data_IF_878376775126
#
_entry.id   IF_878376775126
#
_cell.length_a   1.000
_cell.length_b   1.000
_cell.length_c   1.000
_cell.angle_alpha   90.00
_cell.angle_beta   90.00
_cell.angle_gamma   90.00
#
_symmetry.space_group_name_H-M   'P 1'
#
loop_
_entity.id
_entity.type
_entity.pdbx_description
1 polymer ?
#
# COMPACT_ATOMS: atom_id res chain seq x y z
N UNK A 1 -26.95 -32.41 13.06
CA UNK A 1 -26.87 -31.05 13.63
C UNK A 1 -25.06 -31.36 12.54
N UNK A 2 -25.31 -30.76 11.60
CA UNK A 2 -24.17 -30.66 10.48
C UNK A 2 -23.26 -30.06 10.52
N UNK A 3 -22.12 -30.19 9.94
CA UNK A 3 -20.94 -29.28 10.37
C UNK A 3 -21.00 -28.59 9.43
N UNK A 4 -20.45 -26.62 9.84
CA UNK A 4 -20.96 -25.66 9.04
C UNK A 4 -19.42 -24.96 9.17
N UNK A 5 -18.17 -25.85 8.18
CA UNK A 5 -17.39 -24.61 7.75
C UNK A 5 -17.47 -24.26 6.25
N UNK A 6 -16.89 -23.23 6.06
CA UNK A 6 -17.29 -21.82 4.72
C UNK A 6 -17.37 -22.72 3.91
N UNK A 7 -16.67 -24.04 3.21
CA UNK A 7 -17.28 -25.11 2.58
C UNK A 7 -18.59 -25.86 2.09
N UNK A 8 -19.33 -26.16 3.69
CA UNK A 8 -20.16 -26.70 3.65
C UNK A 8 -21.14 -25.58 3.96
N UNK A 9 -21.29 -24.54 4.06
CA UNK A 9 -22.31 -23.28 4.15
C UNK A 9 -22.11 -23.20 2.72
N UNK A 10 -21.40 -23.46 1.88
CA UNK A 10 -21.68 -23.48 -0.05
C UNK A 10 -22.43 -24.45 -0.22
N UNK A 11 -22.14 -25.98 0.49
CA UNK A 11 -22.75 -27.42 0.27
C UNK A 11 -23.70 -27.64 0.85
N UNK A 12 -23.91 -27.17 2.15
CA UNK A 12 -25.68 -27.04 2.83
C UNK A 12 -26.41 -25.95 1.67
N UNK A 13 -26.36 -24.91 1.42
CA UNK A 13 -26.77 -24.07 0.60
C UNK A 13 -27.31 -24.69 -0.52
N UNK A 14 -26.54 -25.63 -0.81
CA UNK A 14 -26.82 -26.30 -2.50
C UNK A 14 -27.63 -27.30 -2.04
N UNK A 15 -27.70 -28.33 -0.51
CA UNK A 15 -28.66 -29.47 -0.72
C UNK A 15 -30.02 -28.77 -0.28
N UNK A 16 -30.30 -27.56 0.06
CA UNK A 16 -31.81 -27.10 0.77
C UNK A 16 -32.33 -25.84 -1.06
N UNK A 17 -31.22 -25.64 -1.68
CA UNK A 17 -31.63 -24.59 -2.64
C UNK A 17 -31.55 -25.12 -4.36
N UNK A 18 -32.56 -25.49 -4.95
CA UNK A 18 -32.71 -25.74 -6.40
C UNK A 18 -31.83 -24.82 -7.10
N UNK A 19 -31.37 -25.24 -8.57
CA UNK A 19 -30.46 -24.83 -8.86
C UNK A 19 -30.89 -23.39 -9.73
N UNK A 20 -30.79 -22.31 -9.23
CA UNK A 20 -30.92 -20.91 -9.64
C UNK A 20 -30.19 -20.73 -10.45
N UNK A 21 -30.18 -21.14 -11.56
CA UNK A 21 -30.02 -19.92 -13.26
C UNK A 21 -29.84 -18.63 -13.51
N UNK A 22 -29.02 -17.74 -13.15
CA UNK A 22 -28.36 -16.36 -13.53
C UNK A 22 -29.28 -15.91 -14.94
N UNK A 23 -30.17 -15.73 -14.69
CA UNK A 23 -30.52 -14.88 -16.56
C UNK A 23 -29.33 -14.01 -16.99
N UNK A 24 -29.24 -14.56 -18.34
CA UNK A 24 -28.35 -13.80 -19.53
C UNK A 24 -27.70 -12.44 -19.00
N UNK A 25 -28.91 -11.48 -18.95
CA UNK A 25 -28.92 -10.13 -18.69
C UNK A 25 -27.95 -9.93 -17.41
N UNK A 26 -28.43 -10.95 -16.22
CA UNK A 26 -27.84 -10.40 -14.94
C UNK A 26 -25.95 -11.01 -14.98
N UNK A 27 -25.72 -11.79 -15.94
CA UNK A 27 -24.36 -12.65 -16.01
C UNK A 27 -23.87 -11.43 -16.89
N UNK A 28 -24.40 -10.71 -17.54
CA UNK A 28 -23.68 -9.79 -18.82
C UNK A 28 -23.54 -8.71 -17.80
N UNK A 29 -24.54 -7.99 -17.37
CA UNK A 29 -24.02 -6.96 -16.25
C UNK A 29 -23.17 -7.44 -15.29
N UNK A 30 -22.90 -8.39 -14.41
CA UNK A 30 -21.83 -8.77 -13.93
C UNK A 30 -20.16 -8.72 -14.17
N UNK A 31 -20.41 -9.39 -15.69
CA UNK A 31 -19.29 -9.86 -16.39
C UNK A 31 -19.00 -8.37 -16.83
N UNK A 32 -19.98 -7.77 -17.85
CA UNK A 32 -19.74 -5.88 -18.17
C UNK A 32 -18.47 -4.69 -16.12
N UNK A 33 -20.07 -5.40 -15.46
CA UNK A 33 -19.40 -4.07 -13.84
C UNK A 33 -17.51 -4.88 -13.50
N UNK A 34 -17.36 -6.06 -13.80
CA UNK A 34 -15.71 -6.65 -13.42
C UNK A 34 -15.03 -5.82 -14.75
N UNK A 35 -14.93 -6.23 -16.01
CA UNK A 35 -14.59 -5.53 -16.96
C UNK A 35 -14.21 -4.08 -16.21
N UNK A 36 -15.20 -3.22 -16.61
CA UNK A 36 -14.82 -1.62 -16.27
C UNK A 36 -13.86 -1.82 -14.73
N UNK A 37 -14.49 -2.30 -13.69
CA UNK A 37 -13.67 -2.26 -12.66
C UNK A 37 -12.19 -2.61 -12.54
N UNK A 38 -11.81 -3.61 -13.55
CA UNK A 38 -10.64 -4.23 -13.95
C UNK A 38 -9.72 -3.01 -14.72
N UNK A 39 -10.08 -2.73 -15.77
CA UNK A 39 -9.74 -1.78 -16.94
C UNK A 39 -9.34 -0.42 -16.20
N UNK A 40 -10.37 0.36 -15.18
CA UNK A 40 -10.18 0.99 -14.09
C UNK A 40 -8.74 1.00 -13.46
N UNK A 41 -8.62 -0.46 -12.52
CA UNK A 41 -7.56 -0.39 -12.16
C UNK A 41 -6.40 -0.80 -12.03
N UNK A 42 -6.44 -1.69 -13.29
CA UNK A 42 -4.98 -1.83 -14.31
C UNK A 42 -4.34 -0.25 -14.27
N UNK A 43 -5.14 0.20 -15.43
CA UNK A 43 -4.62 1.49 -15.99
C UNK A 43 -4.34 2.49 -14.63
N UNK A 44 -4.99 2.67 -13.60
CA UNK A 44 -4.75 3.49 -12.76
C UNK A 44 -3.41 3.34 -11.73
N UNK A 45 -3.78 1.94 -11.33
CA UNK A 45 -1.99 1.85 -10.25
C UNK A 45 -1.11 1.54 -11.54
N UNK A 46 -1.17 1.33 -12.71
CA UNK A 46 -0.01 1.24 -13.10
C UNK A 46 0.70 2.22 -13.45
N UNK A 47 -0.40 3.18 -13.22
CA UNK A 47 0.11 4.76 -13.88
C UNK A 47 0.37 5.43 -12.54
N UNK A 48 0.26 4.95 -11.54
CA UNK A 48 0.84 5.53 -9.85
C UNK A 48 1.90 5.00 -10.50
N UNK A 49 2.21 3.50 -10.24
CA UNK A 49 3.65 3.06 -10.07
C UNK A 49 4.54 3.66 -10.79
N UNK A 50 4.30 3.84 -12.41
CA UNK A 50 4.91 4.59 -13.54
C UNK A 50 5.66 5.90 -13.25
N UNK A 51 4.70 6.74 -12.76
CA UNK A 51 4.75 8.25 -12.33
C UNK A 51 5.38 8.45 -10.93
N UNK A 52 5.64 7.37 -10.07
CA UNK A 52 6.36 7.59 -8.95
C UNK A 52 8.06 6.94 -9.12
N UNK A 53 7.99 6.50 -10.03
CA UNK A 53 9.30 5.57 -10.69
C UNK A 53 9.90 6.66 -11.31
N UNK A 54 9.09 6.96 -12.63
CA UNK A 54 9.36 8.16 -13.16
C UNK A 54 10.06 9.21 -13.27
N UNK A 55 9.33 10.12 -12.12
CA UNK A 55 9.71 11.16 -12.15
C UNK A 55 10.00 11.57 -10.43
N UNK A 56 11.29 12.53 -10.66
CA UNK A 56 11.95 12.64 -9.28
C UNK A 56 11.54 13.05 -8.22
N UNK A 57 10.33 14.44 -8.34
CA UNK A 57 9.31 15.16 -7.57
C UNK A 57 8.98 14.24 -6.72
N UNK A 58 8.56 12.90 -7.22
CA UNK A 58 7.41 12.25 -6.96
C UNK A 58 7.99 10.95 -5.96
N UNK A 59 9.47 10.77 -5.71
CA UNK A 59 10.35 9.71 -5.20
C UNK A 59 10.74 9.90 -3.43
N UNK A 60 9.39 9.93 -2.75
CA UNK A 60 9.34 10.64 -1.55
C UNK A 60 8.75 9.03 -1.10
N UNK A 61 8.90 8.86 0.86
CA UNK A 61 8.54 7.63 1.51
C UNK A 61 7.13 7.87 1.22
N UNK A 62 6.34 8.68 1.49
CA UNK A 62 4.99 8.30 1.17
C UNK A 62 4.52 7.76 0.21
N UNK A 63 5.17 8.26 -1.10
CA UNK A 63 4.65 8.13 -2.41
C UNK A 63 5.44 6.40 -2.70
N UNK A 64 6.41 6.03 -2.05
CA UNK A 64 6.76 4.45 -2.33
C UNK A 64 5.68 3.80 -1.55
N UNK A 65 5.14 4.07 -0.66
CA UNK A 65 3.81 3.21 0.36
C UNK A 65 2.90 3.32 -0.40
N UNK A 66 2.35 4.64 -1.43
CA UNK A 66 1.30 4.54 -2.37
C UNK A 66 1.64 3.61 -3.20
N UNK A 67 3.06 3.80 -3.97
CA UNK A 67 3.37 2.48 -5.07
C UNK A 67 3.19 1.26 -4.35
N UNK A 68 2.97 0.53 -3.33
CA UNK A 68 2.95 -0.60 -2.42
C UNK A 68 1.43 -0.83 -2.64
N UNK A 69 0.92 0.47 -1.93
CA UNK A 69 -0.78 0.29 -2.39
C UNK A 69 -1.30 -0.22 -3.78
N UNK A 70 -0.42 0.26 -4.90
CA UNK A 70 -1.31 0.02 -6.22
C UNK A 70 -0.38 -0.94 -6.58
N UNK A 71 0.42 -1.67 -6.19
CA UNK A 71 0.71 -3.45 -6.24
C UNK A 71 0.16 -3.81 -5.30
N UNK A 72 -0.59 -3.97 -4.75
CA UNK A 72 -1.18 -4.56 -3.75
C UNK A 72 -2.91 -4.89 -4.53
N UNK A 73 -2.59 -3.48 -5.21
CA UNK A 73 -4.41 -3.44 -5.74
C UNK A 73 -4.14 -4.08 -7.12
N UNK A 74 -2.98 -3.90 -8.14
CA UNK A 74 -2.89 -4.74 -9.33
C UNK A 74 -3.08 -6.48 -9.14
N UNK A 75 -2.14 -6.96 -7.80
CA UNK A 75 -2.84 -8.44 -7.41
C UNK A 75 -4.06 -8.62 -7.30
N UNK A 76 -5.25 -7.87 -6.71
CA UNK A 76 -6.50 -8.00 -6.68
C UNK A 76 -6.98 -8.19 -7.86
N UNK A 77 -6.38 -7.31 -8.68
CA UNK A 77 -7.27 -6.77 -9.72
C UNK A 77 -6.65 -8.03 -11.09
N UNK A 78 -5.49 -8.29 -10.95
CA UNK A 78 -5.26 -9.33 -11.90
C UNK A 78 -5.15 -11.07 -11.60
N UNK A 79 -5.31 -11.15 -10.37
CA UNK A 79 -5.63 -12.91 -9.58
C UNK A 79 -6.91 -13.01 -8.98
N UNK A 80 -7.28 -11.93 -8.43
CA UNK A 80 -8.64 -11.87 -7.45
C UNK A 80 -10.47 -11.81 -8.54
N UNK A 81 -9.84 -10.51 -8.65
CA UNK A 81 -11.33 -10.05 -10.04
C UNK A 81 -11.35 -11.21 -10.98
N UNK A 82 -10.65 -11.67 -12.04
CA UNK A 82 -10.54 -12.75 -12.53
C UNK A 82 -11.18 -13.88 -12.80
N UNK A 83 -11.11 -14.35 -10.73
CA UNK A 83 -11.38 -15.25 -10.31
C UNK A 83 -12.99 -15.04 -9.80
N UNK A 84 -13.24 -14.09 -9.10
CA UNK A 84 -14.34 -13.30 -8.42
C UNK A 84 -15.75 -13.17 -9.52
N UNK A 85 -14.92 -13.23 -10.74
CA UNK A 85 -15.62 -12.36 -12.54
C UNK A 85 -16.53 -13.72 -12.99
N UNK A 86 -15.46 -14.64 -12.73
CA UNK A 86 -15.84 -16.48 -13.56
C UNK A 86 -16.59 -17.13 -12.49
N UNK A 87 -16.82 -16.82 -11.34
CA UNK A 87 -16.96 -17.39 -9.89
C UNK A 87 -19.09 -16.73 -10.41
N UNK A 88 -19.15 -15.63 -10.71
CA UNK A 88 -20.12 -14.92 -10.97
C UNK A 88 -20.76 -14.98 -12.16
N UNK A 89 -20.21 -15.46 -13.27
CA UNK A 89 -20.81 -15.61 -14.71
C UNK A 89 -21.07 -17.02 -14.88
N UNK A 90 -20.32 -18.13 -14.08
CA UNK A 90 -20.33 -19.90 -14.63
C UNK A 90 -20.82 -20.24 -12.99
N UNK A 91 -21.36 -19.83 -12.15
CA UNK A 91 -21.48 -20.43 -10.95
C UNK A 91 -20.40 -20.34 -9.84
N UNK A 92 -20.79 -20.76 -8.62
CA UNK A 92 -20.02 -21.50 -7.66
C UNK A 92 -19.27 -22.81 -8.03
N UNK A 93 -18.07 -23.11 -7.93
CA UNK A 93 -17.51 -24.41 -7.67
C UNK A 93 -17.86 -25.12 -9.49
N UNK A 94 -18.51 -24.11 -10.62
CA UNK A 94 -18.10 -25.00 -12.12
C UNK A 94 -17.09 -25.46 -12.56
N UNK A 95 -16.02 -25.62 -12.33
CA UNK A 95 -14.87 -25.42 -12.66
C UNK A 95 -14.16 -26.62 -12.85
N UNK A 96 -13.79 -27.40 -14.03
CA UNK A 96 -13.68 -28.83 -14.18
C UNK A 96 -11.99 -29.03 -14.36
N UNK A 97 -11.28 -28.05 -13.95
CA UNK A 97 -9.87 -28.24 -14.39
C UNK A 97 -9.15 -28.13 -13.01
N UNK A 98 -8.29 -28.90 -12.53
CA UNK A 98 -7.50 -29.38 -11.25
C UNK A 98 -7.06 -28.19 -11.13
N UNK A 99 -6.16 -27.39 -12.17
CA UNK A 99 -5.40 -26.30 -12.27
C UNK A 99 -6.24 -24.76 -11.79
N UNK A 100 -7.40 -24.65 -12.44
CA UNK A 100 -8.82 -23.71 -11.74
C UNK A 100 -8.95 -24.01 -10.51
N UNK A 101 -9.42 -25.30 -10.14
CA UNK A 101 -9.77 -25.71 -8.71
C UNK A 101 -8.15 -25.04 -7.28
N UNK A 102 -6.97 -25.38 -7.86
CA UNK A 102 -5.91 -24.97 -7.40
C UNK A 102 -5.65 -23.25 -6.99
N UNK A 103 -5.91 -22.37 -8.26
CA UNK A 103 -5.68 -21.30 -8.53
C UNK A 103 -7.19 -20.69 -7.58
N UNK A 104 -8.65 -21.26 -7.44
CA UNK A 104 -9.50 -20.79 -6.98
C UNK A 104 -9.66 -20.55 -5.43
N UNK A 105 -9.42 -22.04 -5.23
CA UNK A 105 -9.39 -22.75 -3.51
C UNK A 105 -7.54 -22.27 -2.88
N UNK A 106 -6.56 -22.14 -3.17
CA UNK A 106 -5.89 -21.90 -2.81
C UNK A 106 -5.01 -20.46 -3.07
N UNK A 107 -4.31 -20.67 -4.30
CA UNK A 107 -3.85 -19.22 -4.73
C UNK A 107 -4.43 -17.87 -4.58
N UNK A 108 -6.42 -17.95 -5.16
CA UNK A 108 -6.69 -16.69 -4.83
C UNK A 108 -7.12 -16.23 -3.68
N UNK A 109 -7.57 -17.21 -2.28
CA UNK A 109 -7.67 -17.02 -1.20
C UNK A 109 -6.16 -16.04 -0.72
N UNK A 110 -5.36 -16.54 -0.56
CA UNK A 110 -3.88 -16.37 -0.44
C UNK A 110 -3.55 -14.66 -0.71
N UNK A 111 -3.85 -14.64 -2.30
CA UNK A 111 -3.58 -13.56 -2.78
C UNK A 111 -4.38 -12.71 -2.34
N UNK A 112 -5.89 -12.71 -2.35
CA UNK A 112 -6.42 -11.40 -1.82
C UNK A 112 -6.29 -11.56 -0.68
N UNK A 113 -6.46 -12.08 0.46
CA UNK A 113 -6.12 -11.73 1.68
C UNK A 113 -4.95 -10.88 2.35
N UNK A 114 -3.55 -11.71 1.15
CA UNK A 114 -2.35 -10.85 1.47
C UNK A 114 -2.11 -9.52 0.98
N UNK A 115 -2.59 -9.42 0.06
CA UNK A 115 -2.95 -7.95 -0.96
C UNK A 115 -4.02 -7.32 0.26
N UNK A 116 -5.52 -7.63 0.35
CA UNK A 116 -6.15 -6.50 1.34
C UNK A 116 -4.84 -6.18 2.78
N UNK A 117 -4.25 -7.28 3.57
CA UNK A 117 -3.52 -6.74 4.47
C UNK A 117 -2.23 -6.27 4.01
N UNK A 118 -1.68 -6.47 3.00
CA UNK A 118 -0.35 -5.33 2.55
C UNK A 118 -1.17 -3.73 2.25
N UNK A 119 -2.22 -3.71 1.78
CA UNK A 119 -2.76 -2.70 1.69
C UNK A 119 -3.30 -1.52 3.20
N UNK A 120 -4.16 -2.64 3.90
CA UNK A 120 -4.39 -1.48 4.91
C UNK A 120 -2.82 -1.39 5.74
N UNK A 121 -2.04 -2.31 6.21
CA UNK A 121 -0.54 -1.80 6.98
C UNK A 121 -0.20 -0.65 5.95
N UNK A 122 -0.25 -0.63 3.83
CA UNK A 122 0.26 0.41 4.01
C UNK A 122 -0.22 1.56 3.93
N UNK A 123 -1.52 1.92 4.30
CA UNK A 123 -2.40 2.99 5.10
C UNK A 123 -2.01 3.59 6.70
N UNK A 124 -1.58 2.41 7.40
CA UNK A 124 -1.46 2.36 8.77
C UNK A 124 0.10 3.29 8.63
N UNK A 125 0.74 2.78 7.97
CA UNK A 125 2.53 2.90 8.10
C UNK A 125 2.29 4.70 7.24
N UNK A 126 1.38 4.68 5.98
CA UNK A 126 1.60 6.45 5.50
C UNK A 126 0.93 7.14 6.45
N UNK A 127 -0.20 6.72 7.41
CA UNK A 127 -0.30 7.35 8.47
C UNK A 127 0.46 7.95 9.52
N UNK A 128 1.38 7.09 10.22
CA UNK A 128 3.07 7.18 10.53
C UNK A 128 3.45 7.84 10.13
N UNK A 129 4.11 7.85 8.96
CA UNK A 129 4.70 8.50 8.06
C UNK A 129 4.94 9.96 8.49
N UNK A 130 2.92 10.03 7.74
CA UNK A 130 2.54 12.08 7.94
C UNK A 130 2.68 12.54 9.02
N UNK A 131 2.15 11.62 10.64
CA UNK A 131 2.31 11.72 11.89
C UNK A 131 3.72 12.32 12.26
N UNK A 132 4.63 11.71 11.62
CA UNK A 132 6.22 12.19 12.01
C UNK A 132 6.90 13.04 11.36
N UNK A 133 6.03 13.45 9.90
CA UNK A 133 6.76 14.66 8.82
C UNK A 133 6.36 15.45 9.52
N UNK A 134 4.79 15.89 10.73
CA UNK A 134 4.05 17.18 10.69
C UNK A 134 4.42 17.37 12.25
N UNK A 135 5.05 16.24 12.88
CA UNK A 135 4.94 16.42 14.02
C UNK A 135 6.27 16.48 14.42
N UNK A 136 7.43 16.02 13.79
CA UNK A 136 9.22 16.11 13.74
C UNK A 136 9.35 16.89 12.60
N UNK A 137 9.44 17.78 12.66
CA UNK A 137 10.11 18.50 10.83
C UNK A 137 11.34 18.68 10.37
N UNK A 138 12.18 18.40 11.72
CA UNK A 138 13.54 18.37 11.25
C UNK A 138 14.02 16.94 11.54
N UNK A 139 13.21 16.03 11.88
CA UNK A 139 13.90 14.77 11.96
C UNK A 139 13.01 13.39 11.01
N UNK A 140 13.99 13.12 10.45
CA UNK A 140 13.56 12.34 9.35
C UNK A 140 12.93 10.48 10.26
N UNK A 141 12.35 10.55 10.69
CA UNK A 141 12.23 9.63 11.25
C UNK A 141 11.38 8.30 10.35
N UNK A 142 11.57 7.98 9.58
CA UNK A 142 11.12 6.93 7.92
C UNK A 142 12.21 7.41 7.08
N UNK A 143 13.35 6.78 7.71
CA UNK A 143 14.61 6.90 6.12
C UNK A 143 14.28 5.78 4.92
N UNK A 144 14.83 5.82 3.74
CA UNK A 144 14.98 4.91 2.76
C UNK A 144 14.95 3.70 3.20
N UNK A 145 15.82 3.40 4.18
CA UNK A 145 15.95 2.44 4.86
C UNK A 145 14.94 1.48 5.21
N UNK A 146 15.14 2.39 6.20
CA UNK A 146 13.44 2.16 7.19
C UNK A 146 11.94 1.69 6.19
N UNK A 147 12.20 2.69 5.21
CA UNK A 147 10.95 2.01 4.66
C UNK A 147 10.91 0.78 3.82
N UNK A 148 12.32 0.89 3.20
CA UNK A 148 12.20 -1.19 2.84
C UNK A 148 12.15 -2.36 3.90
N UNK A 149 12.43 -1.72 4.62
CA UNK A 149 12.33 -3.06 5.91
C UNK A 149 10.76 -3.13 6.28
N UNK A 150 9.76 -1.58 6.35
CA UNK A 150 8.31 -1.83 6.60
C UNK A 150 7.97 -2.52 5.01
N UNK A 151 8.26 -2.43 3.86
CA UNK A 151 7.84 -3.18 2.82
C UNK A 151 7.73 -4.70 2.76
N UNK A 152 8.89 -5.13 3.33
CA UNK A 152 9.31 -6.19 3.50
C UNK A 152 8.33 -6.57 4.81
N UNK A 153 8.34 -6.58 5.76
CA UNK A 153 7.63 -6.37 6.91
C UNK A 153 6.00 -6.75 6.78
N UNK A 154 5.58 -5.95 6.01
CA UNK A 154 4.04 -5.83 5.38
C UNK A 154 3.65 -7.06 4.81
N UNK A 155 4.44 -7.23 3.39
CA UNK A 155 4.26 -8.23 2.53
C UNK A 155 4.42 -9.76 3.23
N UNK A 156 5.65 -9.87 3.92
CA UNK A 156 6.20 -10.94 4.76
C UNK A 156 4.95 -11.56 5.91
N UNK A 157 4.82 -10.15 6.66
CA UNK A 157 3.52 -10.48 7.59
C UNK A 157 2.04 -10.92 6.60
N UNK A 158 1.81 -10.56 5.80
CA UNK A 158 0.54 -10.22 4.82
C UNK A 158 0.57 -12.05 4.56
N UNK A 159 1.44 -12.59 3.90
CA UNK A 159 1.59 -13.87 3.36
C UNK A 159 1.83 -14.54 4.79
N UNK A 160 2.29 -14.49 6.23
CA UNK A 160 2.63 -15.27 7.20
C UNK A 160 0.88 -15.73 7.71
N UNK A 161 0.22 -14.49 8.05
CA UNK A 161 -0.81 -14.88 8.57
C UNK A 161 -2.37 -15.50 7.75
N UNK A 162 -1.59 -15.18 6.08
CA UNK A 162 -2.51 -15.88 5.51
C UNK A 162 -2.27 -17.20 4.95
N UNK A 163 -0.96 -17.66 5.53
CA UNK A 163 -0.47 -19.07 4.89
C UNK A 163 -1.38 -20.28 5.63
N UNK A 164 -2.09 -20.16 6.79
CA UNK A 164 -2.75 -21.31 7.52
C UNK A 164 -3.68 -21.72 5.89
N UNK A 165 -4.14 -20.43 5.65
CA UNK A 165 -5.65 -21.18 4.32
C UNK A 165 -4.69 -22.09 3.27
N UNK A 166 -3.76 -21.75 3.16
CA UNK A 166 -3.42 -23.16 2.23
C UNK A 166 -3.28 -24.66 3.15
N UNK A 167 -3.16 -24.65 3.95
CA UNK A 167 -3.36 -25.80 4.62
C UNK A 167 -4.93 -26.70 4.58
N UNK A 168 -5.74 -25.40 5.12
CA UNK A 168 -6.94 -25.66 5.74
C UNK A 168 -8.04 -25.25 4.29
N UNK A 169 -7.78 -24.89 3.74
CA UNK A 169 -8.65 -25.06 2.47
C UNK A 169 -8.64 -25.95 1.39
N UNK A 170 -9.44 -27.05 1.52
CA UNK A 170 -9.00 -28.25 0.74
C UNK A 170 -10.18 -27.96 -1.06
N UNK A 171 -10.05 -29.12 -1.57
CA UNK A 171 -11.18 -28.92 -2.80
C UNK A 171 -11.28 -30.64 -3.15
N UNK A 172 -12.24 -31.18 -3.52
CA UNK A 172 -12.70 -32.14 -3.85
C UNK A 172 -13.16 -32.00 -4.98
N UNK A 173 -13.41 -33.67 -6.18
CA UNK A 173 -14.50 -33.92 -7.18
C UNK A 173 -15.46 -34.14 -7.20
N UNK A 174 -16.59 -33.83 -7.61
CA UNK A 174 -17.76 -34.20 -7.81
C UNK A 174 -18.29 -33.78 -8.79
N UNK A 175 -19.38 -34.54 -9.58
CA UNK A 175 -20.04 -34.66 -10.87
C UNK A 175 -19.47 -33.95 -11.82
N UNK A 176 -18.10 -34.23 -12.00
CA UNK A 176 -16.88 -33.41 -12.97
C UNK A 176 -16.79 -32.01 -12.38
N UNK A 177 -16.81 -31.75 -11.65
CA UNK A 177 -16.51 -30.39 -11.02
C UNK A 177 -15.98 -30.63 -10.03
N UNK A 178 -14.89 -29.49 -9.75
CA UNK A 178 -14.23 -29.28 -8.04
C UNK A 178 -15.16 -28.35 -7.01
N UNK A 179 -15.20 -28.54 -6.15
CA UNK A 179 -16.03 -27.77 -5.06
C UNK A 179 -14.07 -27.98 -4.25
N UNK A 180 -14.25 -26.31 -3.51
CA UNK A 180 -13.56 -25.63 -2.29
C UNK A 180 -14.47 -25.72 -1.13
N UNK A 181 -13.92 -26.19 0.06
CA UNK A 181 -14.45 -26.42 1.44
C UNK A 181 -13.43 -26.56 2.66
N UNK A 182 -13.31 -25.63 3.36
CA UNK A 182 -12.47 -25.56 4.07
C UNK A 182 -12.23 -26.64 5.49
N UNK A 183 -11.35 -27.23 5.89
CA UNK A 183 -11.44 -27.90 7.22
C UNK A 183 -10.50 -28.25 8.09
N UNK A 184 -10.09 -27.89 9.09
CA UNK A 184 -9.94 -27.89 10.28
C UNK A 184 -8.71 -29.01 10.85
N UNK A 185 -8.16 -29.18 11.61
CA UNK A 185 -7.17 -30.40 11.90
C UNK A 185 -8.48 -31.07 12.30
N UNK A 186 -8.99 -32.35 13.03
CA UNK A 186 -9.71 -32.92 13.75
C UNK A 186 -9.32 -32.44 15.40
N UNK A 187 -8.14 -32.37 15.80
CA UNK A 187 -8.12 -31.52 16.85
C UNK A 187 -9.29 -30.31 17.51
N UNK A 188 -9.57 -29.69 16.36
CA UNK A 188 -10.54 -28.63 16.34
C UNK A 188 -11.59 -29.00 15.92
N UNK A 189 -13.21 -28.41 16.85
CA UNK A 189 -14.11 -28.28 15.89
C UNK A 189 -14.45 -27.42 15.23
N UNK A 190 -14.87 -27.65 13.56
CA UNK A 190 -14.63 -27.20 12.87
C UNK A 190 -15.27 -25.83 12.47
N UNK A 191 -16.31 -25.56 12.89
CA UNK A 191 -17.01 -24.33 13.04
C UNK A 191 -17.01 -23.43 13.37
N UNK A 192 -16.66 -24.06 15.45
CA UNK A 192 -16.02 -22.84 16.27
C UNK A 192 -14.13 -21.89 15.26
N UNK A 193 -13.67 -23.10 14.95
CA UNK A 193 -12.35 -22.75 13.96
C UNK A 193 -12.36 -21.92 13.28
N UNK A 194 -13.66 -21.99 12.14
CA UNK A 194 -13.58 -21.25 11.39
C UNK A 194 -13.89 -19.76 11.81
N UNK A 195 -14.97 -19.89 12.58
CA UNK A 195 -15.48 -18.70 13.36
C UNK A 195 -14.32 -17.66 13.68
N UNK A 196 -13.30 -18.71 14.73
CA UNK A 196 -12.29 -17.25 15.72
C UNK A 196 -11.46 -17.27 14.69
N UNK A 197 -11.30 -18.16 13.46
CA UNK A 197 -10.11 -17.53 12.53
C UNK A 197 -10.86 -16.21 12.09
N UNK A 198 -11.98 -16.14 11.32
CA UNK A 198 -12.45 -15.28 10.77
C UNK A 198 -12.78 -14.07 11.56
N UNK A 199 -13.32 -14.28 12.79
CA UNK A 199 -13.09 -13.23 13.62
C UNK A 199 -12.09 -12.68 14.12
N UNK A 200 -10.39 -13.29 14.30
CA UNK A 200 -9.07 -12.97 14.70
C UNK A 200 -9.11 -12.43 13.24
N UNK A 201 -8.71 -12.41 11.75
CA UNK A 201 -8.63 -11.70 10.96
C UNK A 201 -9.15 -10.54 10.51
N UNK A 202 -10.47 -10.81 11.37
CA UNK A 202 -10.85 -9.35 11.38
C UNK A 202 -10.57 -8.23 12.04
N UNK A 203 -10.50 -8.61 13.14
CA UNK A 203 -10.15 -7.63 14.16
C UNK A 203 -8.55 -7.38 13.96
N UNK A 204 -7.64 -7.82 13.18
CA UNK A 204 -6.50 -7.99 13.38
C UNK A 204 -5.93 -6.74 12.23
N UNK A 205 -7.01 -7.24 10.87
CA UNK A 205 -6.56 -7.03 9.61
C UNK A 205 -7.57 -6.29 9.10
N UNK A 206 -8.66 -5.07 9.68
CA UNK A 206 -9.48 -4.85 9.24
C UNK A 206 -9.97 -3.81 10.63
N UNK A 207 -10.42 -4.19 11.97
CA UNK A 207 -10.65 -3.37 13.18
C UNK A 207 -10.00 -2.29 13.46
N UNK A 208 -8.98 -3.16 14.38
CA UNK A 208 -7.47 -2.31 14.79
C UNK A 208 -6.62 -1.42 14.19
N UNK A 209 -6.39 -1.73 12.47
CA UNK A 209 -5.61 -1.25 11.79
C UNK A 209 -6.63 0.22 12.04
N UNK A 210 -8.05 0.42 11.10
CA UNK A 210 -8.86 1.73 11.05
C UNK A 210 -8.80 2.00 12.15
N UNK A 211 -8.56 1.10 13.71
CA UNK A 211 -9.16 2.33 15.11
C UNK A 211 -7.84 3.03 15.31
N UNK A 212 -6.74 2.74 14.57
CA UNK A 212 -4.98 3.10 14.83
C UNK A 212 -5.38 4.52 14.15
N UNK A 213 -6.05 4.19 12.69
CA UNK A 213 -6.22 5.47 11.68
C UNK A 213 -6.87 6.28 12.32
N UNK A 214 -8.17 5.99 12.93
CA UNK A 214 -8.69 7.11 13.60
C UNK A 214 -8.66 7.87 14.75
N UNK A 215 -7.06 6.91 15.59
CA UNK A 215 -6.59 7.44 16.53
C UNK A 215 -5.76 8.97 15.54
N UNK A 216 -5.18 8.57 15.08
CA UNK A 216 -3.84 9.14 14.46
C UNK A 216 -4.05 10.61 13.57
N UNK A 217 -5.16 9.94 12.97
CA UNK A 217 -5.49 11.47 12.28
C UNK A 217 -6.00 12.51 12.68
N UNK A 218 -7.17 12.09 14.01
CA UNK A 218 -7.25 13.83 14.52
C UNK A 218 -6.20 14.34 15.52
N UNK A 219 -5.32 13.34 15.57
CA UNK A 219 -3.95 13.89 16.01
C UNK A 219 -2.91 14.90 15.09
N UNK A 220 -2.80 14.34 13.73
CA UNK A 220 -2.39 15.17 13.12
C UNK A 220 -3.29 16.34 12.86
N UNK A 221 -4.49 15.98 12.81
CA UNK A 221 -5.67 17.62 12.44
C UNK A 221 -5.31 18.52 13.57
N UNK A 222 -5.04 17.99 14.69
CA UNK A 222 -4.95 19.11 15.79
C UNK A 222 -3.39 19.64 16.20
N UNK A 223 -2.57 18.87 15.66
CA UNK A 223 -1.02 19.88 15.39
C UNK A 223 -1.02 20.44 14.25
N UNK A 224 -2.09 20.18 12.83
CA UNK A 224 -1.57 20.94 11.97
C UNK A 224 -2.65 22.32 11.77
N UNK A 225 -3.56 22.52 12.94
CA UNK A 225 -4.61 23.15 13.46
C UNK A 225 -4.58 24.08 14.44
N UNK A 226 -3.80 23.20 15.26
CA UNK A 226 -3.55 24.57 16.37
C UNK A 226 -2.37 25.22 16.82
N UNK A 227 -1.92 26.00 16.03
CA UNK A 227 -1.19 27.32 15.68
C UNK A 227 -2.12 27.98 15.31
N UNK A 228 -2.50 28.87 16.42
CA UNK A 228 -3.52 30.10 15.81
C UNK A 228 -3.65 30.69 14.72
N UNK A 229 -4.70 31.00 14.21
CA UNK A 229 -4.92 31.90 12.67
C UNK A 229 -3.58 32.79 12.54
N UNK A 230 -3.70 33.49 13.48
CA UNK A 230 -2.56 34.57 13.97
C UNK A 230 -1.27 34.77 13.63
N UNK A 231 -0.67 33.28 14.79
CA UNK A 231 0.87 33.00 14.62
C UNK A 231 1.21 32.57 12.96
N UNK A 232 -0.32 32.12 12.26
CA UNK A 232 0.33 31.15 11.05
C UNK A 232 0.66 32.30 9.94
N UNK A 233 -0.32 33.61 9.83
CA UNK A 233 0.02 34.74 9.15
C UNK A 233 1.84 34.88 9.69
N UNK A 234 2.04 35.12 11.01
CA UNK A 234 3.22 35.65 11.27
C UNK A 234 4.83 34.22 10.38
N UNK A 235 4.84 33.57 10.23
CA UNK A 235 5.04 32.17 9.54
C UNK A 235 5.29 32.81 7.97
N UNK A 236 6.70 32.53 7.93
CA UNK A 236 7.20 32.44 6.20
C UNK A 236 6.77 31.96 5.71
N UNK A 237 6.28 32.81 4.30
CA UNK A 237 5.74 31.98 3.11
C UNK A 237 5.72 31.01 2.77
N UNK A 238 7.06 30.32 2.71
CA UNK A 238 7.26 28.73 2.59
C UNK A 238 6.60 28.13 3.62
N UNK A 239 6.66 28.24 4.57
CA UNK A 239 5.88 27.59 5.99
C UNK A 239 3.99 27.67 5.59
N UNK A 240 3.98 28.45 5.38
CA UNK A 240 2.72 28.46 4.94
C UNK A 240 2.09 27.72 3.76
N UNK A 241 3.18 27.59 2.79
CA UNK A 241 2.61 26.84 1.62
C UNK A 241 2.94 25.38 2.11
N UNK A 242 3.78 24.87 2.60
CA UNK A 242 4.17 23.79 3.11
C UNK A 242 2.98 23.01 4.21
N UNK A 243 2.09 24.21 4.68
CA UNK A 243 1.26 23.50 5.72
C UNK A 243 -0.17 23.19 4.87
N UNK A 244 -0.48 24.60 3.82
CA UNK A 244 -1.25 23.82 2.78
C UNK A 244 -1.55 23.11 2.08
N UNK A 245 -0.17 22.51 1.82
CA UNK A 245 0.13 21.37 0.89
C UNK A 245 -0.17 20.20 1.50
N UNK A 246 0.30 20.07 3.17
CA UNK A 246 0.39 19.10 4.48
C UNK A 246 -1.32 18.69 4.12
N UNK A 247 -2.46 19.90 4.19
CA UNK A 247 -3.66 19.40 4.72
C UNK A 247 -4.58 19.25 3.41
N UNK A 248 -3.94 19.48 2.14
CA UNK A 248 -4.22 19.07 1.39
C UNK A 248 -4.28 17.36 1.05
N UNK A 249 -2.82 16.67 1.05
CA UNK A 249 -2.25 15.77 1.37
C UNK A 249 -3.08 14.73 2.73
N UNK A 250 -3.44 15.65 3.73
CA UNK A 250 -3.96 14.76 4.76
C UNK A 250 -5.34 14.38 4.20
N UNK A 251 -6.29 15.42 3.69
CA UNK A 251 -7.80 14.98 2.91
C UNK A 251 -7.50 13.82 2.03
N UNK A 252 -6.93 14.08 1.36
CA UNK A 252 -6.61 12.80 0.23
C UNK A 252 -6.41 11.25 0.70
N UNK A 253 -5.34 11.53 1.75
CA UNK A 253 -4.98 10.76 2.71
C UNK A 253 -6.68 9.94 3.63
N UNK A 254 -7.12 10.83 4.25
CA UNK A 254 -8.62 10.48 4.52
C UNK A 254 -9.14 9.37 3.72
N UNK A 255 -9.38 10.28 2.88
CA UNK A 255 -10.79 9.66 1.65
C UNK A 255 -10.46 8.62 1.06
N UNK A 256 -8.65 7.79 1.19
CA UNK A 256 -8.52 7.21 0.50
C UNK A 256 -8.35 5.86 1.82
N UNK A 257 -8.23 6.30 3.31
CA UNK A 257 -8.76 5.34 4.18
C UNK A 257 -10.45 4.97 4.10
N UNK A 258 -10.91 6.10 4.33
CA UNK A 258 -12.76 5.62 4.52
C UNK A 258 -12.81 5.37 3.14
N UNK A 259 -12.66 5.20 2.04
CA UNK A 259 -13.22 4.69 0.66
C UNK A 259 -12.77 3.24 0.97
N UNK A 260 -11.65 2.67 1.62
CA UNK A 260 -11.19 1.63 2.08
C UNK A 260 -11.75 1.02 2.91
N UNK A 261 -12.25 1.67 4.05
CA UNK A 261 -13.41 1.20 4.89
C UNK A 261 -14.50 0.84 4.01
N UNK A 262 -15.41 1.81 3.76
CA UNK A 262 -16.40 1.57 3.54
C UNK A 262 -16.36 0.16 2.17
N UNK A 263 -15.67 0.21 1.49
CA UNK A 263 -15.58 -0.74 0.51
C UNK A 263 -15.72 -1.77 0.88
N UNK A 264 -14.21 -2.18 1.77
CA UNK A 264 -14.16 -3.46 2.62
C UNK A 264 -14.87 -3.67 3.64
N UNK A 265 -16.04 -3.16 4.11
CA UNK A 265 -16.76 -3.48 4.98
C UNK A 265 -17.90 -5.02 4.36
N UNK A 266 -18.51 -4.02 2.85
CA UNK A 266 -19.43 -4.91 2.35
C UNK A 266 -19.15 -6.33 2.32
N UNK A 267 -17.55 -6.73 2.10
CA UNK A 267 -17.13 -8.33 1.82
C UNK A 267 -17.02 -8.59 3.35
N UNK A 268 -16.66 -7.85 4.63
CA UNK A 268 -16.67 -8.58 5.83
C UNK A 268 -18.09 -8.81 6.25
N UNK A 269 -19.24 -8.22 6.32
CA UNK A 269 -20.08 -8.07 6.09
C UNK A 269 -20.74 -9.81 5.10
N UNK A 270 -20.58 -9.55 4.17
CA UNK A 270 -21.08 -11.01 3.44
C UNK A 270 -19.91 -12.53 4.00
N UNK A 271 -19.07 -11.76 4.83
CA UNK A 271 -18.28 -13.18 5.78
C UNK A 271 -18.95 -13.64 6.64
N UNK A 272 -19.03 -12.62 7.30
CA UNK A 272 -19.95 -12.55 8.73
C UNK A 272 -21.36 -12.83 9.09
N UNK A 273 -22.13 -12.88 7.56
CA UNK A 273 -23.15 -13.24 7.11
C UNK A 273 -23.01 -14.59 6.74
N UNK A 274 -22.29 -15.62 6.30
CA UNK A 274 -21.66 -16.92 5.82
C UNK A 274 -21.30 -17.34 7.33
N UNK A 275 -20.78 -17.05 7.94
CA UNK A 275 -20.69 -18.02 9.40
C UNK A 275 -21.07 -17.87 10.35
N UNK A 276 -22.08 -16.51 10.71
CA UNK A 276 -22.59 -16.42 11.97
C UNK A 276 -24.27 -15.89 11.73
N UNK A 277 -24.55 -15.69 10.33
CA UNK A 277 -26.05 -15.87 9.80
C UNK A 277 -26.51 -17.00 9.47
N UNK A 278 -27.95 -16.57 10.17
CA UNK A 278 -29.16 -18.23 9.60
C UNK A 278 -29.08 -17.84 7.82
N UNK A 279 -28.40 -18.49 7.12
CA UNK A 279 -28.45 -18.49 5.89
C UNK A 279 -30.15 -19.04 5.39
N UNK A 280 -30.63 -19.62 6.39
CA UNK A 280 -31.82 -20.58 6.14
C UNK A 280 -33.09 -19.40 5.87
N UNK A 281 -32.82 -18.13 6.21
CA UNK A 281 -33.91 -16.86 5.66
C UNK A 281 -33.39 -16.22 4.63
N UNK A 282 -32.72 -16.28 4.23
CA UNK A 282 -31.97 -15.75 2.88
C UNK A 282 -32.29 -16.48 1.67
N UNK A 283 -33.58 -16.18 0.36
CA UNK A 283 -33.82 -16.93 -0.25
C UNK A 283 -32.55 -17.23 -1.60
N UNK A 284 -32.61 -18.61 -1.13
CA UNK A 284 -31.44 -18.89 -2.56
C UNK A 284 -31.11 -18.41 -3.95
N UNK A 285 -31.94 -17.59 -4.22
CA UNK A 285 -31.80 -16.51 -5.40
C UNK A 285 -30.99 -15.28 -4.89
N UNK A 286 -30.91 -14.72 -3.92
CA UNK A 286 -30.32 -13.72 -3.47
C UNK A 286 -28.90 -13.67 -3.36
N UNK A 287 -28.59 -14.86 -2.80
CA UNK A 287 -27.47 -15.14 -2.39
C UNK A 287 -25.96 -15.03 -3.05
N UNK A 288 -25.98 -15.52 -4.89
CA UNK A 288 -25.15 -15.18 -5.97
C UNK A 288 -25.13 -13.43 -6.01
N UNK A 289 -26.43 -12.79 -6.00
CA UNK A 289 -25.84 -11.64 -6.20
C UNK A 289 -25.86 -10.58 -5.16
N UNK A 290 -25.91 -11.24 -3.81
CA UNK A 290 -25.07 -10.33 -2.40
C UNK A 290 -23.63 -10.43 -2.33
N UNK A 291 -23.70 -11.82 -2.94
CA UNK A 291 -21.71 -12.09 -2.69
C UNK A 291 -21.41 -10.96 -4.21
N UNK A 292 -22.44 -10.97 -5.05
CA UNK A 292 -21.44 -9.92 -6.19
C UNK A 292 -21.40 -8.43 -6.23
N UNK A 293 -22.67 -8.32 -5.12
CA UNK A 293 -22.52 -7.13 -4.71
C UNK A 293 -21.33 -7.02 -3.61
N UNK A 294 -21.08 -7.71 -2.51
CA UNK A 294 -19.71 -7.55 -1.65
C UNK A 294 -18.79 -7.53 -2.26
N UNK A 295 -18.24 -8.01 -3.29
CA UNK A 295 -17.13 -8.21 -3.56
C UNK A 295 -16.67 -7.31 -4.53
N UNK A 296 -17.83 -7.06 -5.44
CA UNK A 296 -17.56 -5.37 -6.56
C UNK A 296 -17.06 -4.42 -6.02
N UNK A 297 -18.07 -4.28 -4.93
CA UNK A 297 -18.24 -3.06 -3.31
C UNK A 297 -16.69 -2.77 -3.28
N UNK A 298 -16.21 -4.36 -2.93
CA UNK A 298 -14.81 -3.94 -2.20
C UNK A 298 -14.29 -4.28 -3.09
N UNK A 299 -13.74 -4.59 -4.37
CA UNK A 299 -12.95 -4.88 -5.84
C UNK A 299 -13.02 -3.21 -5.84
N UNK A 300 -13.93 -2.39 -6.08
CA UNK A 300 -13.90 -1.13 -6.58
C UNK A 300 -13.61 -0.34 -5.89
N UNK A 301 -12.51 -0.38 -4.62
CA UNK A 301 -11.41 0.34 -3.87
C UNK A 301 -10.14 0.54 -4.96
N UNK A 302 -9.66 -0.47 -5.69
CA UNK A 302 -9.02 -0.53 -6.55
C UNK A 302 -8.98 -0.18 -7.57
N UNK A 303 -10.03 0.13 -8.23
CA UNK A 303 -10.44 1.30 -8.91
C UNK A 303 -10.06 2.69 -8.50
N UNK A 304 -10.78 3.21 -7.55
CA UNK A 304 -10.94 4.29 -7.06
C UNK A 304 -9.66 4.99 -6.47
N UNK A 305 -8.81 4.41 -6.08
CA UNK A 305 -7.51 4.69 -5.17
C UNK A 305 -7.26 5.80 -6.56
N UNK A 306 -6.67 4.97 -7.46
CA UNK A 306 -5.98 5.94 -8.56
C UNK A 306 -6.65 7.18 -9.01
N UNK A 307 -8.60 7.34 -9.06
CA UNK A 307 -9.16 8.33 -9.22
C UNK A 307 -9.04 8.90 -7.66
N UNK A 308 -9.32 8.95 -6.46
CA UNK A 308 -8.47 9.80 -5.43
C UNK A 308 -7.31 10.65 -5.62
N UNK A 309 -5.90 10.20 -5.91
CA UNK A 309 -4.43 10.56 -6.24
C UNK A 309 -4.87 11.25 -7.78
N UNK A 310 -5.66 11.05 -8.40
CA UNK A 310 -6.15 12.33 -9.42
C UNK A 310 -6.47 13.39 -9.35
N UNK A 311 -7.51 13.32 -8.85
CA UNK A 311 -8.38 14.28 -7.97
C UNK A 311 -7.64 14.94 -7.13
N UNK A 312 -6.84 14.99 -5.88
CA UNK A 312 -6.44 15.51 -5.00
C UNK A 312 -5.03 15.87 -5.11
N UNK A 313 -4.17 15.17 -5.64
CA UNK A 313 -2.70 14.77 -5.46
C UNK A 313 -2.39 16.15 -7.31
N UNK A 314 -2.35 17.13 -6.85
CA UNK A 314 -2.46 18.37 -8.15
C UNK A 314 -0.71 17.84 -8.94
N UNK A 315 0.50 17.70 -8.17
CA UNK A 315 1.37 17.06 -8.53
C UNK A 315 1.07 15.53 -9.18
N UNK A 316 0.64 14.95 -8.84
CA UNK A 316 0.33 13.75 -9.15
C UNK A 316 -0.39 13.93 -11.24
N UNK A 317 -1.51 14.58 -10.48
CA UNK A 317 -2.22 14.95 -11.72
C UNK A 317 -1.35 15.44 -12.84
N UNK A 318 -0.55 16.50 -12.63
CA UNK A 318 0.17 16.78 -13.59
C UNK A 318 1.03 16.39 -14.40
N UNK A 319 1.87 15.46 -13.71
CA UNK A 319 2.38 14.13 -14.02
C UNK A 319 1.93 13.16 -14.98
N UNK A 320 0.52 13.01 -14.61
CA UNK A 320 -0.73 12.31 -15.55
C UNK A 320 -0.93 12.95 -16.73
N UNK A 321 -1.09 14.34 -16.78
CA UNK A 321 -1.26 14.82 -18.03
C UNK A 321 0.05 15.25 -18.76
N UNK A 322 1.20 15.12 -18.39
CA UNK A 322 2.41 14.88 -19.27
C UNK A 322 2.39 13.54 -19.79
N UNK A 323 1.97 12.28 -18.84
CA UNK A 323 2.06 11.20 -19.94
C UNK A 323 0.83 10.76 -21.17
N UNK A 324 -0.44 11.44 -20.29
CA UNK A 324 -1.65 10.87 -21.78
C UNK A 324 -1.14 12.01 -22.56
N UNK A 325 -0.88 13.11 -22.81
CA UNK A 325 -0.40 14.04 -24.02
C UNK A 325 1.14 13.20 -25.05
N UNK A 326 2.47 12.97 -24.02
CA UNK A 326 2.79 11.88 -24.84
C UNK A 326 1.98 10.93 -25.64
N UNK A 327 1.25 10.08 -24.67
CA UNK A 327 0.60 9.09 -25.76
C UNK A 327 -0.55 9.79 -26.58
N UNK A 328 -1.09 10.55 -26.40
CA UNK A 328 -2.19 10.98 -27.46
C UNK A 328 -1.78 12.48 -27.83
N UNK A 329 -0.42 12.35 -28.83
CA UNK A 329 -0.42 13.91 -29.50
C UNK A 329 -1.22 14.67 -30.38
N UNK A 330 -2.22 13.87 -30.79
CA UNK A 330 -3.48 14.24 -31.70
C UNK A 330 -4.52 15.22 -30.58
N UNK A 331 -4.63 14.87 -29.58
CA UNK A 331 -5.85 15.27 -28.50
C UNK A 331 -4.98 16.27 -27.63
N UNK A 332 -3.59 16.41 -27.68
CA UNK A 332 -2.44 17.84 -26.88
C UNK A 332 -3.15 19.15 -28.14
N UNK A 333 -3.13 18.61 -29.51
CA UNK A 333 -3.07 19.53 -30.51
C UNK A 333 -4.55 20.12 -30.35
N UNK A 334 -5.61 19.31 -30.14
CA UNK A 334 -7.05 19.83 -29.86
C UNK A 334 -7.57 20.49 -28.10
N UNK A 335 -6.79 20.64 -27.59
CA UNK A 335 -6.41 21.28 -26.55
C UNK A 335 -5.37 22.17 -26.60
N UNK A 336 -4.72 22.58 -27.28
CA UNK A 336 -3.85 24.00 -27.46
C UNK A 336 -2.30 24.26 -26.10
N UNK A 337 -2.30 22.62 -25.23
CA UNK A 337 -1.78 22.66 -24.28
C UNK A 337 -0.14 22.56 -24.54
N UNK A 338 0.05 22.36 -26.12
CA UNK A 338 1.50 22.65 -26.44
C UNK A 338 2.52 23.60 -26.16
N UNK A 339 2.22 24.97 -25.57
CA UNK A 339 3.19 25.65 -25.63
C UNK A 339 3.12 25.65 -24.42
N UNK A 340 2.72 24.54 -23.04
CA UNK A 340 2.79 24.96 -21.72
C UNK A 340 3.70 23.87 -21.46
N UNK A 341 3.82 22.91 -22.10
CA UNK A 341 4.81 22.00 -21.29
C UNK A 341 6.15 22.15 -22.04
N UNK A 342 6.53 22.88 -23.05
CA UNK A 342 7.70 23.33 -23.95
C UNK A 342 8.32 23.93 -23.12
N UNK A 343 7.58 24.85 -22.21
CA UNK A 343 7.91 25.94 -20.87
C UNK A 343 8.37 25.81 -19.61
N UNK A 344 7.72 24.35 -19.55
CA UNK A 344 8.18 24.01 -17.89
C UNK A 344 8.95 22.72 -18.56
N UNK A 345 9.17 22.19 -19.11
CA UNK A 345 10.77 21.90 -19.68
C UNK A 345 11.97 22.60 -19.90
N UNK A 346 11.92 23.89 -20.19
CA UNK A 346 12.86 24.81 -20.02
C UNK A 346 12.86 25.25 -18.75
N UNK A 347 11.63 25.22 -18.06
CA UNK A 347 12.25 25.95 -16.42
C UNK A 347 12.83 24.77 -15.59
N UNK A 348 12.60 24.01 -16.20
CA UNK A 348 12.91 22.83 -15.33
C UNK A 348 14.27 22.54 -15.56
N UNK A 349 14.74 22.36 -16.85
CA UNK A 349 16.26 22.71 -17.53
C UNK A 349 16.94 24.29 -16.36
N UNK A 350 16.34 25.11 -16.82
CA UNK A 350 16.70 26.21 -15.91
C UNK A 350 16.88 25.75 -14.44
N UNK A 351 15.85 25.52 -13.57
CA UNK A 351 16.27 25.32 -12.06
C UNK A 351 17.33 24.21 -11.59
N UNK A 352 17.43 23.25 -12.58
CA UNK A 352 18.60 22.12 -12.82
C UNK A 352 19.90 22.63 -13.09
N UNK A 353 20.15 23.92 -14.14
CA UNK A 353 20.88 24.83 -14.11
C UNK A 353 21.61 25.18 -13.18
N UNK A 354 20.28 26.21 -12.16
CA UNK A 354 20.57 27.07 -11.54
C UNK A 354 21.01 26.28 -9.96
N UNK A 355 20.38 25.24 -9.96
CA UNK A 355 20.90 24.50 -8.63
C UNK A 355 22.39 24.11 -8.88
N UNK A 356 22.75 23.47 -9.98
CA UNK A 356 24.32 23.32 -10.36
C UNK A 356 25.00 24.32 -10.26
N UNK A 357 24.70 25.36 -10.68
CA UNK A 357 25.40 26.33 -10.77
C UNK A 357 25.60 26.91 -9.36
N UNK A 358 24.77 26.71 -8.15
CA UNK A 358 24.60 27.05 -6.71
C UNK A 358 25.87 25.89 -6.32
N UNK A 359 25.63 24.49 -6.30
CA UNK A 359 26.75 23.67 -5.71
C UNK A 359 27.84 24.10 -6.14
N UNK A 360 28.25 24.75 -7.64
CA UNK A 360 29.69 25.17 -7.95
C UNK A 360 30.03 26.06 -7.19
N UNK A 361 29.02 26.97 -6.92
CA UNK A 361 29.75 28.63 -6.45
C UNK A 361 29.97 27.90 -4.77
N UNK A 362 29.14 27.21 -4.05
CA UNK A 362 29.44 26.86 -2.70
C UNK A 362 30.72 25.74 -2.55
N UNK A 363 31.13 25.23 -3.69
CA UNK A 363 32.43 24.53 -3.61
C UNK A 363 33.47 25.49 -4.01
N UNK A 364 33.37 26.45 -4.83
CA UNK A 364 34.29 27.83 -4.80
C UNK A 364 34.94 28.25 -4.17
N UNK A 365 33.34 28.85 -2.74
CA UNK A 365 33.72 29.57 -1.66
C UNK A 365 34.57 28.01 -0.87
N UNK A 366 34.04 26.83 -0.69
CA UNK A 366 34.52 26.07 0.78
C UNK A 366 36.30 26.19 -0.17
N UNK A 367 36.35 25.80 -1.38
CA UNK A 367 38.12 25.94 -1.62
C UNK A 367 38.70 27.48 -1.06
N UNK A 368 38.19 28.25 -1.40
CA UNK A 368 38.75 29.75 -1.12
C UNK A 368 38.96 29.90 0.38
N UNK A 369 37.76 29.13 1.06
CA UNK A 369 38.28 29.45 2.85
C UNK A 369 38.94 27.77 2.99
N UNK A 370 38.88 27.23 2.66
CA UNK A 370 40.37 26.23 3.26
C UNK A 370 41.42 26.54 2.60
N UNK A 371 41.69 27.18 1.44
CA UNK A 371 42.88 27.41 0.63
C UNK A 371 43.23 29.07 2.23
N UNK A 372 42.44 29.96 2.86
CA UNK A 372 42.52 31.12 3.63
C UNK A 372 43.11 30.54 4.82
N UNK A 373 42.25 29.24 5.37
CA UNK A 373 42.89 28.59 6.59
C UNK A 373 44.24 27.95 6.70
N UNK A 374 44.71 27.81 4.84
CA UNK A 374 46.08 27.06 5.09
C UNK A 374 47.23 27.82 5.34
N UNK A 375 46.97 28.98 4.36
CA UNK A 375 47.77 30.24 4.74
C UNK A 375 48.01 30.68 5.58
N UNK A 376 46.68 31.00 6.50
CA UNK A 376 46.88 31.44 7.96
C UNK A 376 47.05 30.37 9.06
N UNK A 377 47.54 28.73 8.62
CA UNK A 377 48.16 28.57 9.57
C UNK A 377 49.51 27.60 9.44
N UNK A 378 50.03 28.35 8.18
CA UNK A 378 51.43 28.50 8.08
C UNK A 378 52.52 29.58 8.60
N UNK A 379 52.58 29.34 10.33
CA UNK A 379 53.89 29.51 10.63
C UNK A 379 53.82 29.03 11.95
N UNK A 380 53.92 27.84 12.64
CA UNK A 380 54.33 26.90 13.33
C UNK A 380 55.34 25.23 12.97
N UNK A 381 56.32 26.04 13.45
CA UNK A 381 57.53 24.78 12.89
C UNK A 381 57.30 23.79 14.54
N UNK A 382 57.00 22.15 14.34
CA UNK A 382 56.88 21.72 14.94
C UNK A 382 58.25 21.66 15.76
N UNK A 383 58.00 22.06 16.93
CA UNK A 383 59.31 21.66 17.89
C UNK A 383 60.03 20.25 18.42
N UNK A 384 61.03 20.01 17.62
CA UNK A 384 61.43 18.53 17.94
C UNK A 384 61.37 18.30 19.51
N UNK A 385 61.12 17.56 20.09
CA UNK A 385 61.00 17.07 21.46
C UNK A 385 62.73 15.85 20.85
N UNK A 386 63.23 15.97 21.85
CA UNK A 386 64.39 15.20 22.07
C UNK A 386 64.17 14.31 23.19
N UNK A 387 63.95 13.08 23.38
CA UNK A 387 64.45 12.11 24.54
C UNK A 387 65.73 11.85 24.95
N UNK A 388 65.62 12.12 26.21
CA UNK A 388 66.90 12.26 26.68
C UNK A 388 66.85 10.97 27.48
N UNK A 389 67.59 9.84 27.61
CA UNK A 389 67.73 8.63 28.34
C UNK A 389 68.18 8.97 29.67
N UNK A 390 67.16 8.49 31.15
CA UNK A 390 67.97 8.50 32.27
C UNK A 390 69.37 7.93 32.43
N UNK A 391 70.38 8.73 33.17
CA UNK A 391 71.82 7.80 33.59
C UNK A 391 71.08 7.17 35.01
N UNK A 392 71.59 5.67 35.09
CA UNK A 392 72.05 5.04 36.52
C UNK A 392 72.95 4.25 36.24
N UNK A 393 74.41 5.15 37.21
CA UNK A 393 75.65 4.50 37.48
C UNK A 393 75.53 3.36 38.21
N UNK A 394 75.77 2.04 37.91
CA UNK A 394 76.48 1.11 39.02
C UNK A 394 75.75 0.20 40.20
N UNK A 395 75.79 -1.37 39.83
CA UNK A 395 76.34 -2.20 41.22
C UNK A 395 75.92 -3.42 40.20
N UNK A 396 76.72 -4.33 40.04
CA UNK A 396 77.47 -5.46 40.50
C UNK A 396 75.98 -6.51 40.17
N UNK A 397 76.37 -8.19 39.08
CA UNK A 397 76.46 -9.24 40.15
C UNK A 397 75.68 -9.69 39.33
N UNK A 398 76.23 -11.41 38.83
CA UNK A 398 75.65 -12.79 38.53
C UNK A 398 74.26 -12.98 38.15
N UNK A 399 75.36 -13.56 36.58
CA UNK A 399 75.08 -14.91 36.12
C UNK A 399 73.94 -15.86 36.41
N UNK A 400 73.92 -16.59 35.35
CA UNK A 400 72.83 -18.15 35.38
C UNK A 400 71.53 -18.19 34.80
N UNK A 401 71.36 -18.14 33.18
CA UNK A 401 71.13 -19.47 32.44
C UNK A 401 69.82 -20.21 33.19
N UNK A 402 68.87 -20.03 32.07
CA UNK A 402 68.35 -21.43 31.06
C UNK A 402 67.37 -20.48 30.21
#
# INVERSE_FOLDING_TARGET
>A
MENSTFGSILENNTALCSPYTDPNWSRALKGGTYVLIMLVSVIGNSLVIYIISSAPSMRTTTNYLIANLAVADLFITCVSMPVVAMVNITGFNNFRSVVTAVIVCKINPLVHGSSMESAIFSLVAISFDRLFAIATPFKKVITFYRLKVILFCIWFFSLLTLSPLLYVIKFVQRNNFYYCYERWPESFDQEQAARAYTVILFLLFYAIPLLIMAVVYPIIIHKLWGRGKGITELLPTYMQRKRRTNRKVLKMLMTVVITFALCWLTFHVRMFLGFFGSTNNIPCALQPHLYFLAFSIAHSNSAITPLIYYFFNATFRNQFQKVFYKLFPRLSQLCGLKGAADDESNATQNISLVRFRSDAIASRQDALVGNDLRTKLGSHRPRKVRYSSPSQSSLQGNQHSL
#
